data_IF_128001344183
#
_entry.id   IF_128001344183
#
_cell.length_a   1.000
_cell.length_b   1.000
_cell.length_c   1.000
_cell.angle_alpha   90.00
_cell.angle_beta   90.00
_cell.angle_gamma   90.00
#
_symmetry.space_group_name_H-M   'P 1'
#
loop_
_entity.id
_entity.type
_entity.pdbx_description
1 polymer ?
#
# COMPACT_ATOMS: atom_id res chain seq x y z
N UNK A 1 44.68 23.56 55.56
CA UNK A 1 45.06 22.81 55.22
C UNK A 1 43.96 22.21 54.50
N UNK A 2 43.34 21.88 53.34
CA UNK A 2 42.67 21.00 52.64
C UNK A 2 43.01 20.42 51.41
N UNK A 3 42.68 19.18 51.20
CA UNK A 3 42.98 18.18 50.24
C UNK A 3 41.84 18.50 49.18
N UNK A 4 41.66 19.09 47.78
CA UNK A 4 40.89 18.54 47.35
C UNK A 4 40.79 17.30 46.99
N UNK A 5 39.33 16.62 46.67
CA UNK A 5 39.04 15.84 46.28
C UNK A 5 38.17 16.13 44.76
N UNK A 6 38.86 14.91 43.79
CA UNK A 6 38.66 14.77 42.59
C UNK A 6 37.23 14.01 42.26
N UNK A 7 36.38 14.59 41.63
CA UNK A 7 35.44 14.40 41.08
C UNK A 7 35.30 13.99 39.43
N UNK A 8 35.90 12.45 39.26
CA UNK A 8 35.87 11.56 38.39
C UNK A 8 33.90 11.73 37.69
N UNK A 9 33.87 12.16 36.98
CA UNK A 9 33.02 12.42 35.63
C UNK A 9 32.55 11.06 34.76
N UNK A 10 32.21 10.50 35.54
CA UNK A 10 31.63 9.46 34.62
C UNK A 10 30.37 9.57 34.01
N UNK A 11 30.62 9.78 32.94
CA UNK A 11 29.58 10.76 31.55
C UNK A 11 28.67 8.89 31.49
N UNK A 12 27.84 9.69 31.16
CA UNK A 12 26.75 8.15 30.60
C UNK A 12 26.90 7.52 29.34
N UNK A 13 27.91 6.68 29.11
CA UNK A 13 27.90 5.27 28.01
C UNK A 13 26.84 5.60 27.03
N UNK A 14 26.67 5.97 26.27
CA UNK A 14 25.49 5.77 25.08
C UNK A 14 25.80 4.55 24.56
N UNK A 15 25.47 3.63 25.35
CA UNK A 15 25.17 2.34 24.35
C UNK A 15 24.11 2.43 23.54
N UNK A 16 24.76 2.82 22.15
CA UNK A 16 24.24 2.20 20.50
C UNK A 16 24.12 1.02 20.61
N UNK A 17 22.82 0.61 20.87
CA UNK A 17 22.37 -0.64 20.92
C UNK A 17 22.37 -0.63 19.17
N UNK A 18 22.99 -1.55 18.59
CA UNK A 18 22.76 -2.02 17.38
C UNK A 18 21.97 -2.22 17.01
N UNK A 19 20.59 -1.44 16.35
CA UNK A 19 19.18 -1.90 15.65
C UNK A 19 19.81 -2.93 14.90
N UNK A 20 19.92 -4.56 15.61
CA UNK A 20 19.87 -5.71 14.45
C UNK A 20 18.63 -5.34 13.93
N UNK A 21 19.09 -5.13 12.53
CA UNK A 21 17.91 -5.33 11.06
C UNK A 21 17.54 -6.60 11.17
N UNK A 22 16.47 -7.29 11.83
CA UNK A 22 16.09 -8.06 11.90
C UNK A 22 15.27 -8.56 10.47
N UNK A 23 15.70 -8.69 9.28
CA UNK A 23 15.34 -9.19 8.05
C UNK A 23 13.89 -10.02 7.68
N UNK A 24 14.34 -11.13 8.84
CA UNK A 24 12.79 -11.81 9.23
C UNK A 24 11.70 -11.62 10.35
N UNK A 25 10.90 -10.83 10.23
CA UNK A 25 9.70 -10.13 11.17
C UNK A 25 8.90 -11.16 10.18
N UNK A 26 7.85 -11.35 10.92
CA UNK A 26 6.47 -11.89 11.06
C UNK A 26 5.47 -11.14 9.64
N UNK A 27 5.70 -9.95 9.89
CA UNK A 27 4.85 -8.84 8.76
C UNK A 27 5.81 -9.12 7.40
N UNK A 28 7.02 -9.33 7.28
CA UNK A 28 7.79 -8.88 6.26
C UNK A 28 7.72 -10.69 5.56
N UNK A 29 7.92 -11.82 6.58
CA UNK A 29 7.35 -13.24 5.75
C UNK A 29 6.11 -13.16 5.40
N UNK A 30 5.01 -12.52 5.93
CA UNK A 30 3.66 -12.48 4.90
C UNK A 30 3.66 -12.06 3.92
N UNK A 31 4.41 -10.63 3.78
CA UNK A 31 4.61 -9.77 2.63
C UNK A 31 5.56 -10.52 1.37
N UNK A 32 6.34 -11.36 1.61
CA UNK A 32 7.04 -12.65 0.74
C UNK A 32 5.91 -13.31 0.61
N UNK A 33 5.41 -14.11 1.63
CA UNK A 33 4.01 -14.99 1.16
C UNK A 33 3.32 -14.73 -0.09
N UNK A 34 2.74 -13.26 0.51
CA UNK A 34 1.65 -12.94 -0.57
C UNK A 34 2.13 -12.52 -2.25
N UNK A 35 3.44 -12.37 -2.06
CA UNK A 35 4.21 -12.35 -3.56
C UNK A 35 4.45 -13.47 -4.12
N UNK A 36 4.91 -14.36 -3.23
CA UNK A 36 4.88 -15.86 -3.61
C UNK A 36 3.39 -16.40 -4.26
N UNK A 37 2.20 -15.67 -3.64
CA UNK A 37 1.04 -16.49 -4.12
C UNK A 37 0.20 -15.79 -5.32
N UNK A 38 0.83 -14.87 -5.64
CA UNK A 38 0.52 -14.56 -7.21
C UNK A 38 0.87 -15.14 -7.96
N UNK A 39 1.98 -15.57 -8.35
CA UNK A 39 2.13 -16.40 -9.36
C UNK A 39 1.14 -17.85 -9.59
N UNK A 40 1.49 -18.62 -8.28
CA UNK A 40 0.65 -19.77 -7.78
C UNK A 40 -0.67 -19.14 -8.57
N UNK A 41 -1.66 -18.09 -7.82
CA UNK A 41 -2.85 -17.84 -8.56
C UNK A 41 -3.01 -17.91 -9.56
N UNK A 42 -2.12 -17.03 -10.77
CA UNK A 42 -2.30 -16.87 -11.85
C UNK A 42 -1.72 -18.60 -12.53
N UNK A 43 -0.75 -18.98 -12.07
CA UNK A 43 -1.06 -20.56 -12.67
C UNK A 43 -2.38 -21.17 -12.55
N UNK A 44 -2.86 -21.13 -11.01
CA UNK A 44 -4.33 -21.71 -11.07
C UNK A 44 -5.16 -20.94 -11.85
N UNK A 45 -5.82 -20.02 -12.34
CA UNK A 45 -6.77 -19.27 -12.39
C UNK A 45 -6.20 -19.78 -14.35
N UNK A 46 -5.42 -19.60 -14.83
CA UNK A 46 -4.77 -20.08 -16.35
C UNK A 46 -5.19 -21.68 -16.58
N UNK A 47 -4.89 -22.45 -15.62
CA UNK A 47 -5.57 -23.67 -15.35
C UNK A 47 -6.64 -24.23 -15.49
N UNK A 48 -7.50 -23.39 -15.34
CA UNK A 48 -9.00 -23.62 -14.97
C UNK A 48 -9.03 -24.38 -13.62
N UNK A 49 -8.41 -24.42 -12.73
CA UNK A 49 -8.14 -24.92 -11.21
C UNK A 49 -9.49 -23.97 -10.74
N UNK A 50 -9.90 -23.03 -11.21
CA UNK A 50 -10.84 -22.41 -10.61
C UNK A 50 -11.29 -21.91 -8.61
N UNK A 51 -11.56 -23.36 -8.35
CA UNK A 51 -12.09 -23.33 -6.79
C UNK A 51 -10.56 -23.30 -6.15
N UNK A 52 -9.58 -23.44 -6.12
CA UNK A 52 -7.86 -23.50 -5.91
C UNK A 52 -7.42 -21.55 -6.30
N UNK A 53 -7.83 -21.19 -7.09
CA UNK A 53 -7.55 -19.72 -7.38
C UNK A 53 -8.29 -19.11 -6.16
N UNK A 54 -9.13 -19.00 -6.40
CA UNK A 54 -10.24 -18.97 -5.54
C UNK A 54 -10.21 -19.17 -3.60
N UNK A 55 -9.36 -19.83 -3.08
CA UNK A 55 -8.68 -20.52 -2.01
C UNK A 55 -7.18 -19.54 -2.08
N UNK A 56 -6.84 -19.42 -2.41
CA UNK A 56 -5.49 -18.56 -2.46
C UNK A 56 -5.76 -17.05 -2.79
N UNK A 57 -6.91 -16.30 -3.45
CA UNK A 57 -7.02 -14.87 -3.76
C UNK A 57 -7.53 -15.02 -2.02
N UNK A 58 -8.91 -15.97 -1.37
CA UNK A 58 -9.09 -15.76 -0.08
C UNK A 58 -8.28 -15.46 1.06
N UNK A 59 -7.53 -16.40 0.52
CA UNK A 59 -6.26 -16.62 1.79
C UNK A 59 -5.41 -15.19 1.63
N UNK A 60 -5.49 -14.58 0.65
CA UNK A 60 -3.70 -13.08 0.87
C UNK A 60 -4.86 -12.26 1.18
N UNK A 61 -6.03 -11.93 0.89
CA UNK A 61 -6.73 -11.01 1.24
C UNK A 61 -7.07 -11.35 3.11
N UNK A 62 -6.94 -12.21 3.24
CA UNK A 62 -7.27 -12.95 4.64
C UNK A 62 -6.04 -12.34 5.41
N UNK A 63 -4.72 -13.29 4.57
CA UNK A 63 -3.65 -12.88 5.59
C UNK A 63 -3.35 -11.13 5.65
N UNK A 64 -3.61 -10.59 4.91
CA UNK A 64 -3.74 -8.76 4.81
C UNK A 64 -4.73 -8.17 5.84
N UNK A 65 -5.39 -8.85 6.20
CA UNK A 65 -6.28 -8.22 7.30
C UNK A 65 -5.92 -8.53 8.73
N UNK A 66 -5.59 -9.72 8.77
CA UNK A 66 -4.67 -10.71 9.54
C UNK A 66 -3.66 -9.77 10.28
N UNK A 67 -2.83 -9.15 9.24
CA UNK A 67 -1.61 -8.44 9.07
C UNK A 67 -1.81 -7.02 10.07
N UNK A 68 -2.36 -6.69 9.53
CA UNK A 68 -2.87 -5.38 9.79
C UNK A 68 -3.64 -5.67 11.50
N UNK A 69 -3.84 -6.19 11.81
CA UNK A 69 -4.52 -6.46 13.54
C UNK A 69 -3.32 -6.75 14.72
N UNK A 70 -2.65 -8.01 13.78
CA UNK A 70 -1.52 -8.70 14.32
C UNK A 70 -0.31 -7.03 14.65
N UNK A 71 -0.27 -6.28 13.46
CA UNK A 71 0.97 -5.49 13.34
C UNK A 71 0.53 -4.36 14.58
N UNK A 72 -0.72 -4.03 15.05
CA UNK A 72 -1.34 -3.15 15.99
C UNK A 72 -1.57 -4.15 17.65
N UNK A 73 -0.96 -5.14 17.51
CA UNK A 73 -0.52 -5.83 18.94
C UNK A 73 0.55 -5.88 19.26
N UNK A 74 1.31 -6.07 18.32
CA UNK A 74 2.79 -6.56 18.70
C UNK A 74 3.47 -5.14 18.27
N UNK A 75 3.77 -4.06 19.15
CA UNK A 75 4.35 -2.80 18.61
C UNK A 75 6.08 -2.67 18.89
N UNK A 76 6.56 -3.61 18.00
CA UNK A 76 7.68 -3.21 18.22
C UNK A 76 8.90 -4.08 17.11
N UNK A 77 8.21 -4.36 15.90
CA UNK A 77 8.89 -5.30 14.94
C UNK A 77 8.98 -4.74 13.29
N UNK A 78 9.05 -3.54 13.45
CA UNK A 78 8.82 -2.57 11.83
C UNK A 78 10.23 -3.02 11.36
N UNK A 79 10.42 -3.56 10.69
CA UNK A 79 11.59 -3.53 9.69
C UNK A 79 11.78 -2.37 8.42
N UNK A 80 12.97 -1.30 8.39
CA UNK A 80 12.61 -0.83 6.93
C UNK A 80 12.30 -1.44 5.75
N UNK A 81 12.68 -2.77 5.78
CA UNK A 81 12.75 -2.99 5.17
C UNK A 81 11.35 -3.48 4.48
N UNK A 82 10.30 -3.93 5.56
CA UNK A 82 8.94 -4.42 5.64
C UNK A 82 8.09 -3.35 5.62
N UNK A 83 8.45 -1.72 5.80
CA UNK A 83 7.69 -0.66 5.51
C UNK A 83 7.83 -0.09 4.19
N UNK A 84 8.80 -0.72 3.67
CA UNK A 84 8.51 -0.49 1.59
C UNK A 84 8.29 -1.51 1.00
N UNK A 85 8.49 -2.79 1.19
CA UNK A 85 7.67 -4.44 0.94
C UNK A 85 6.20 -4.35 0.75
N UNK A 86 5.54 -4.11 1.67
CA UNK A 86 4.03 -3.78 2.35
C UNK A 86 3.49 -3.06 1.39
N UNK A 87 4.03 -1.60 1.45
CA UNK A 87 2.82 -1.23 -0.14
C UNK A 87 3.46 -1.45 -1.33
N UNK A 88 4.54 -1.53 -1.68
CA UNK A 88 4.60 -2.30 -2.96
C UNK A 88 4.05 -3.53 -3.57
N UNK A 89 4.23 -4.76 -2.55
CA UNK A 89 3.62 -5.74 -2.98
C UNK A 89 2.21 -5.44 -2.84
N UNK A 90 1.41 -4.91 -2.10
CA UNK A 90 0.28 -4.84 -2.07
C UNK A 90 -0.39 -3.65 -3.32
N UNK A 91 0.24 -3.19 -3.90
CA UNK A 91 -0.01 -2.43 -5.17
C UNK A 91 -0.02 -3.52 -6.34
N UNK A 92 1.42 -4.28 -6.23
CA UNK A 92 1.66 -5.14 -7.75
C UNK A 92 0.35 -6.09 -7.06
N UNK A 93 0.05 -6.81 -6.07
CA UNK A 93 -1.68 -7.30 -5.74
C UNK A 93 -2.69 -7.13 -6.57
N UNK A 94 -2.82 -5.39 -6.04
CA UNK A 94 -3.94 -4.82 -6.52
C UNK A 94 -3.98 -4.21 -8.06
N UNK A 95 -3.34 -4.05 -8.70
CA UNK A 95 -2.84 -4.13 -10.36
C UNK A 95 -2.46 -5.66 -11.24
N UNK A 96 -2.27 -6.80 -10.69
CA UNK A 96 -2.32 -7.84 -10.93
C UNK A 96 -3.39 -8.84 -11.02
N UNK A 97 -4.11 -8.88 -10.01
CA UNK A 97 -4.64 -9.17 -9.74
C UNK A 97 -6.75 -9.33 -10.68
N UNK A 98 -6.87 -7.98 -10.85
CA UNK A 98 -7.66 -7.38 -12.10
C UNK A 98 -7.64 -7.44 -13.69
N UNK A 99 -6.17 -7.33 -13.95
CA UNK A 99 -5.12 -7.79 -14.97
C UNK A 99 -5.66 -9.23 -15.44
N UNK A 100 -5.66 -10.00 -14.26
CA UNK A 100 -5.40 -11.53 -14.43
C UNK A 100 -6.77 -12.14 -14.81
N UNK A 101 -8.21 -11.41 -14.15
CA UNK A 101 -9.39 -11.87 -14.18
C UNK A 101 -9.64 -11.39 -15.12
N UNK A 102 -9.30 -10.17 -16.05
CA UNK A 102 -9.70 -9.38 -17.19
C UNK A 102 -9.41 -10.37 -18.37
N UNK A 103 -7.91 -11.13 -18.49
CA UNK A 103 -7.36 -11.95 -19.33
C UNK A 103 -8.05 -13.24 -19.00
N UNK A 104 -8.52 -14.05 -18.25
CA UNK A 104 -9.12 -15.04 -18.00
C UNK A 104 -10.92 -14.97 -18.77
N UNK A 105 -11.11 -13.41 -18.88
CA UNK A 105 -12.72 -13.34 -19.55
C UNK A 105 -13.77 -12.91 -18.52
N UNK A 106 -12.98 -12.92 -16.94
CA UNK A 106 -14.31 -13.26 -15.76
C UNK A 106 -14.45 -11.63 -15.14
N UNK A 107 -13.32 -10.82 -15.85
CA UNK A 107 -13.93 -9.25 -15.52
C UNK A 107 -13.91 -8.71 -17.08
N UNK A 108 -14.45 -7.20 -17.42
CA UNK A 108 -14.07 -6.46 -18.96
C UNK A 108 -12.85 -5.62 -18.80
N UNK A 109 -11.85 -5.61 -19.72
CA UNK A 109 -11.24 -4.77 -19.90
C UNK A 109 -11.24 -3.27 -19.13
N UNK A 110 -12.20 -2.85 -19.86
CA UNK A 110 -12.70 -1.20 -19.36
C UNK A 110 -12.68 -0.71 -17.94
N UNK A 111 -13.08 -2.06 -16.71
CA UNK A 111 -13.11 -2.12 -15.38
C UNK A 111 -11.59 -2.03 -14.99
N UNK A 112 -11.21 -2.37 -15.69
CA UNK A 112 -9.81 -2.74 -15.52
C UNK A 112 -8.68 -1.31 -15.42
N UNK A 113 -8.97 -0.96 -17.30
CA UNK A 113 -8.76 0.36 -16.95
C UNK A 113 -8.94 1.41 -16.81
N UNK A 114 -9.97 1.68 -16.30
CA UNK A 114 -10.39 2.54 -15.24
C UNK A 114 -9.84 2.48 -13.80
N UNK A 115 -9.23 1.29 -13.15
CA UNK A 115 -8.65 1.41 -11.81
C UNK A 115 -7.52 1.51 -11.83
N UNK A 116 -6.36 1.00 -12.94
CA UNK A 116 -4.91 1.35 -13.62
C UNK A 116 -5.10 3.12 -13.94
N UNK A 117 -5.70 3.22 -14.58
CA UNK A 117 -5.82 4.86 -14.76
C UNK A 117 -5.83 6.19 -13.66
N UNK A 118 -6.94 5.19 -12.76
CA UNK A 118 -7.09 6.31 -11.55
C UNK A 118 -5.77 6.55 -10.73
N UNK A 119 -4.94 4.74 -10.92
CA UNK A 119 -3.82 5.25 -10.08
C UNK A 119 -2.81 5.94 -10.64
N UNK A 120 -2.30 5.34 -11.67
CA UNK A 120 -1.63 6.36 -12.72
C UNK A 120 -1.81 8.40 -12.79
N UNK A 121 -3.21 8.52 -12.35
CA UNK A 121 -3.69 10.07 -12.19
C UNK A 121 -3.03 10.33 -10.47
N UNK A 122 -3.54 9.39 -9.67
CA UNK A 122 -2.73 9.85 -8.50
C UNK A 122 -1.10 9.83 -8.21
N UNK A 123 -0.64 8.91 -8.54
CA UNK A 123 1.02 9.24 -8.72
C UNK A 123 0.98 10.01 -9.70
N UNK A 124 0.70 10.71 -10.70
CA UNK A 124 1.19 11.96 -11.12
C UNK A 124 1.03 13.06 -10.92
N UNK A 125 0.18 13.49 -9.44
CA UNK A 125 0.30 14.08 -8.41
C UNK A 125 1.21 14.23 -7.54
N UNK A 126 2.12 12.79 -7.29
CA UNK A 126 3.00 12.95 -6.14
C UNK A 126 4.26 14.10 -6.29
N UNK A 127 4.70 14.56 -7.53
CA UNK A 127 5.77 14.85 -7.55
C UNK A 127 5.27 16.27 -7.71
N UNK A 128 4.18 17.09 -7.60
CA UNK A 128 3.44 17.79 -7.46
C UNK A 128 3.53 18.38 -5.75
N UNK A 129 3.22 17.12 -5.03
CA UNK A 129 3.33 17.88 -3.64
C UNK A 129 4.27 17.46 -3.37
N UNK A 130 5.31 16.83 -3.76
CA UNK A 130 6.96 16.70 -3.21
C UNK A 130 7.22 18.25 -3.36
N UNK A 131 7.00 18.65 -4.59
CA UNK A 131 7.88 20.12 -4.81
C UNK A 131 7.20 21.32 -4.11
N UNK A 132 6.13 21.10 -2.82
CA UNK A 132 5.51 21.62 -1.88
C UNK A 132 5.76 21.13 -0.78
N UNK A 133 6.71 20.39 -0.72
CA UNK A 133 7.09 20.09 1.07
C UNK A 133 5.96 18.70 1.61
N UNK A 134 5.33 18.19 0.65
CA UNK A 134 4.29 17.30 1.26
C UNK A 134 4.69 16.07 0.87
N UNK A 135 4.71 14.64 1.53
CA UNK A 135 5.04 13.48 1.59
C UNK A 135 3.54 13.08 0.36
N UNK A 136 2.62 13.42 1.25
CA UNK A 136 1.52 12.72 0.84
C UNK A 136 0.18 13.27 1.59
N UNK A 137 -1.03 13.27 0.69
CA UNK A 137 -2.12 14.11 1.53
C UNK A 137 -2.87 12.41 2.65
N UNK A 138 -3.42 12.89 3.50
CA UNK A 138 -4.14 11.61 4.28
C UNK A 138 -5.07 10.82 3.91
N UNK A 139 -4.90 9.62 3.51
CA UNK A 139 -5.69 8.76 3.25
C UNK A 139 -7.75 8.95 3.35
N UNK A 140 -8.00 8.67 2.86
CA UNK A 140 -9.49 9.29 3.02
C UNK A 140 -10.26 7.63 3.88
N UNK A 141 -11.22 7.81 4.74
CA UNK A 141 -12.00 6.51 4.90
C UNK A 141 -12.64 5.99 3.78
N UNK A 142 -13.36 7.00 2.66
CA UNK A 142 -13.59 6.33 1.63
C UNK A 142 -12.69 5.26 0.91
N UNK A 143 -11.47 5.70 0.64
CA UNK A 143 -10.16 5.14 -0.01
C UNK A 143 -10.01 3.86 0.42
N UNK A 144 -10.11 3.65 1.46
CA UNK A 144 -9.90 2.37 2.59
C UNK A 144 -11.07 1.85 2.29
N UNK A 145 -12.00 2.01 2.52
CA UNK A 145 -13.74 1.39 1.90
C UNK A 145 -13.84 1.11 0.75
N UNK A 146 -13.37 1.84 -0.16
CA UNK A 146 -12.97 1.27 -1.85
C UNK A 146 -12.27 0.23 -2.06
N UNK A 147 -10.96 -0.16 -1.78
CA UNK A 147 -9.88 -0.98 -1.95
C UNK A 147 -10.49 -2.00 -1.01
N UNK A 148 -11.73 -2.00 0.43
CA UNK A 148 -11.95 -3.20 0.91
C UNK A 148 -13.46 -3.83 0.06
N UNK A 149 -14.04 -3.20 -0.51
CA UNK A 149 -15.36 -3.23 -1.43
C UNK A 149 -14.38 -3.73 -2.87
N UNK A 150 -13.49 -3.60 -3.39
CA UNK A 150 -12.94 -4.17 -4.50
C UNK A 150 -12.08 -5.34 -4.28
N UNK A 151 -11.58 -5.33 -3.21
CA UNK A 151 -10.78 -6.55 -2.78
C UNK A 151 -12.08 -7.67 -2.31
N UNK A 152 -12.66 -7.48 -1.59
CA UNK A 152 -13.75 -8.65 -0.98
C UNK A 152 -14.59 -9.11 -2.61
N UNK A 153 -14.81 -8.01 -3.78
CA UNK A 153 -15.88 -8.27 -4.70
C UNK A 153 -14.88 -9.22 -5.77
N UNK A 154 -13.55 -8.95 -6.01
CA UNK A 154 -13.17 -9.95 -6.90
C UNK A 154 -12.87 -11.29 -6.69
N UNK A 155 -12.99 -11.96 -5.35
CA UNK A 155 -12.58 -13.48 -5.41
C UNK A 155 -14.42 -13.78 -5.18
N UNK A 156 -15.28 -12.84 -4.88
CA UNK A 156 -16.33 -13.47 -4.92
C UNK A 156 -17.09 -13.47 -6.58
N UNK A 157 -16.58 -12.35 -7.31
CA UNK A 157 -17.13 -12.90 -9.42
C UNK A 157 -16.19 -13.71 -9.64
N UNK A 158 -15.44 -14.20 -8.89
CA UNK A 158 -14.03 -15.62 -9.51
C UNK A 158 -15.31 -16.64 -8.54
N UNK A 159 -15.41 -16.57 -7.42
CA UNK A 159 -16.32 -17.86 -7.22
C UNK A 159 -17.66 -17.82 -7.89
N UNK A 160 -18.26 -16.93 -8.09
CA UNK A 160 -19.35 -16.61 -9.23
C UNK A 160 -19.66 -17.82 -9.89
N UNK A 161 -18.34 -18.05 -10.74
CA UNK A 161 -18.35 -18.28 -12.08
C UNK A 161 -18.40 -19.95 -11.87
N UNK A 162 -18.76 -20.45 -10.57
CA UNK A 162 -19.35 -22.39 -10.46
C UNK A 162 -20.93 -22.51 -11.18
N UNK A 163 -21.19 -22.88 -11.81
CA UNK A 163 -22.27 -23.03 -12.62
C UNK A 163 -23.08 -23.79 -11.67
N UNK A 164 -24.10 -22.71 -10.38
CA UNK A 164 -24.98 -23.38 -9.28
C UNK A 164 -25.48 -22.13 -9.25
N UNK A 165 -26.82 -22.90 -8.57
CA UNK A 165 -27.51 -21.92 -8.27
C UNK A 165 -27.21 -20.91 -6.83
N UNK A 166 -26.34 -20.99 -6.10
CA UNK A 166 -25.54 -20.29 -5.29
C UNK A 166 -24.65 -19.39 -5.91
N UNK A 167 -23.79 -19.84 -7.31
CA UNK A 167 -23.14 -19.38 -7.75
C UNK A 167 -23.23 -17.99 -8.38
N UNK A 168 -24.84 -17.71 -8.71
CA UNK A 168 -25.45 -16.54 -9.47
C UNK A 168 -25.77 -15.63 -8.75
N UNK A 169 -25.87 -16.16 -7.46
CA UNK A 169 -26.13 -14.95 -5.76
C UNK A 169 -24.52 -14.35 -5.88
N UNK A 170 -23.51 -15.32 -5.74
CA UNK A 170 -22.11 -14.53 -5.40
C UNK A 170 -21.72 -14.13 -6.26
N UNK A 171 -21.98 -14.74 -7.81
CA UNK A 171 -21.68 -13.69 -8.64
C UNK A 171 -22.60 -12.09 -8.56
N UNK A 172 -23.47 -11.75 -8.39
CA UNK A 172 -24.25 -10.85 -8.34
C UNK A 172 -23.86 -10.08 -7.11
N UNK A 173 -23.57 -10.32 -5.54
CA UNK A 173 -23.19 -9.69 -4.51
C UNK A 173 -21.73 -9.45 -4.81
N UNK A 174 -20.68 -10.04 -5.55
CA UNK A 174 -19.40 -10.02 -6.05
C UNK A 174 -19.41 -8.08 -7.06
N UNK A 175 -20.44 -8.46 -8.21
CA UNK A 175 -20.78 -7.27 -9.06
C UNK A 175 -20.78 -6.55 -8.44
N UNK A 176 -22.04 -6.07 -6.94
CA UNK A 176 -22.29 -5.32 -6.40
C UNK A 176 -20.78 -4.40 -5.67
N UNK A 177 -20.28 -5.43 -4.93
CA UNK A 177 -18.83 -4.91 -4.46
C UNK A 177 -17.60 -4.04 -4.90
N UNK A 178 -18.10 -4.78 -6.68
CA UNK A 178 -17.35 -4.21 -7.73
C UNK A 178 -17.87 -2.76 -8.04
N UNK A 179 -18.85 -2.64 -8.64
CA UNK A 179 -19.27 -1.83 -8.72
C UNK A 179 -19.33 -0.28 -7.42
N UNK A 180 -19.96 -0.51 -6.34
CA UNK A 180 -19.78 -0.47 -5.40
C UNK A 180 -18.71 0.37 -5.09
N UNK A 181 -17.00 -0.18 -4.80
CA UNK A 181 -16.02 -0.21 -4.47
C UNK A 181 -15.47 0.57 -5.70
N UNK A 182 -16.09 0.27 -7.25
CA UNK A 182 -15.43 1.61 -7.92
C UNK A 182 -15.85 2.55 -7.97
N UNK A 183 -17.10 3.00 -7.95
CA UNK A 183 -17.87 4.30 -7.34
C UNK A 183 -16.98 4.83 -6.66
N UNK A 184 -17.10 4.56 -5.09
CA UNK A 184 -16.11 4.47 -4.24
C UNK A 184 -14.65 5.25 -4.45
N UNK A 185 -14.21 4.60 -5.19
CA UNK A 185 -12.57 4.54 -5.69
C UNK A 185 -12.76 5.79 -6.55
N UNK A 186 -13.28 6.13 -7.46
CA UNK A 186 -13.61 7.36 -8.40
C UNK A 186 -13.60 8.65 -7.50
N UNK A 187 -15.01 8.40 -6.40
CA UNK A 187 -15.00 9.38 -5.75
C UNK A 187 -13.66 9.90 -4.99
N UNK A 188 -13.17 9.11 -4.32
CA UNK A 188 -12.09 9.51 -3.50
C UNK A 188 -11.10 9.82 -4.24
N UNK A 189 -10.52 9.42 -5.50
CA UNK A 189 -9.99 10.19 -6.93
C UNK A 189 -9.99 11.41 -6.71
N UNK A 190 -11.48 11.87 -7.17
CA UNK A 190 -11.87 13.83 -7.44
C UNK A 190 -11.73 14.46 -6.00
N UNK A 191 -12.24 13.63 -4.72
CA UNK A 191 -11.79 14.23 -3.38
C UNK A 191 -10.51 14.74 -3.54
N UNK A 192 -9.58 13.99 -3.42
CA UNK A 192 -8.47 13.48 -3.34
C UNK A 192 -7.56 15.17 -4.65
N UNK A 193 -8.20 15.07 -5.85
CA UNK A 193 -7.21 16.11 -6.81
C UNK A 193 -8.00 17.99 -6.27
N UNK A 194 -9.03 17.39 -5.78
CA UNK A 194 -10.22 18.89 -5.15
C UNK A 194 -8.55 19.33 -4.26
N UNK A 195 -8.52 18.48 -3.51
CA UNK A 195 -7.35 19.22 -2.36
C UNK A 195 -6.05 19.13 -2.80
N UNK A 196 -5.82 18.58 -3.96
CA UNK A 196 -4.25 18.82 -4.11
C UNK A 196 -4.23 19.85 -4.88
N UNK A 197 -5.41 20.27 -5.86
CA UNK A 197 -5.73 21.31 -6.76
C UNK A 197 -5.72 22.87 -5.44
N UNK A 198 -6.10 22.22 -4.31
CA UNK A 198 -6.22 23.91 -3.22
C UNK A 198 -5.08 23.95 -2.51
N UNK A 199 -4.55 22.95 -2.32
CA UNK A 199 -2.87 23.44 -1.84
C UNK A 199 -1.66 23.49 -3.15
N UNK A 200 -2.32 23.64 -4.67
CA UNK A 200 -1.64 23.95 -5.57
C UNK A 200 -2.02 25.64 -5.62
N UNK A 201 -3.09 26.25 -5.33
CA UNK A 201 -3.32 28.01 -4.92
C UNK A 201 -2.86 27.98 -3.66
N UNK A 202 -2.64 27.34 -2.51
CA UNK A 202 -2.54 28.08 -1.17
C UNK A 202 -1.12 28.15 -1.14
N UNK A 203 -0.17 27.14 -1.12
CA UNK A 203 1.33 27.01 -1.02
C UNK A 203 1.87 26.78 -2.30
N UNK A 204 3.26 28.08 -1.93
CA UNK A 204 3.97 28.43 -2.85
C UNK A 204 4.77 27.24 -3.25
N UNK A 205 5.58 26.69 -4.31
CA UNK A 205 6.70 26.06 -4.58
C UNK A 205 8.38 26.39 -3.66
N UNK A 206 8.48 25.33 -2.96
CA UNK A 206 9.48 25.83 -1.82
C UNK A 206 11.00 25.77 -2.78
N UNK A 207 11.44 26.86 -3.30
CA UNK A 207 13.09 27.21 -3.89
C UNK A 207 13.73 25.60 -3.72
N UNK A 208 14.34 24.79 -4.62
CA UNK A 208 15.30 24.34 -4.34
C UNK A 208 16.38 24.48 -3.50
N UNK A 209 16.79 24.13 -2.68
CA UNK A 209 17.84 24.22 -2.26
C UNK A 209 19.12 24.64 -2.73
N UNK A 210 19.14 25.57 -3.62
CA UNK A 210 20.68 25.85 -4.84
C UNK A 210 21.80 26.12 -3.42
N UNK A 211 22.34 25.03 -3.21
CA UNK A 211 23.41 25.01 -2.35
C UNK A 211 24.67 26.17 -2.60
N UNK A 212 23.69 27.84 -2.93
CA UNK A 212 24.78 28.52 -2.56
C UNK A 212 25.93 28.57 -1.48
N UNK A 213 27.16 27.96 -1.92
CA UNK A 213 28.27 28.24 -1.70
C UNK A 213 28.75 29.81 -0.82
N UNK A 214 28.44 30.25 0.44
CA UNK A 214 28.57 31.39 0.74
C UNK A 214 30.22 31.37 1.12
N UNK A 215 30.60 30.56 0.58
CA UNK A 215 32.29 31.91 0.52
C UNK A 215 32.65 32.51 1.46
N UNK A 216 32.94 32.40 3.03
CA UNK A 216 33.06 33.43 3.72
C UNK A 216 34.43 34.24 3.65
N UNK A 217 33.82 35.86 3.22
CA UNK A 217 35.17 36.84 2.53
C UNK A 217 35.67 37.40 4.03
N UNK A 218 37.19 36.83 4.46
CA UNK A 218 37.39 37.41 5.39
C UNK A 218 38.19 36.51 6.41
N UNK A 219 40.02 36.37 5.65
CA UNK A 219 41.13 36.88 6.83
C UNK A 219 42.23 36.98 5.40
N UNK A 220 42.55 38.19 5.92
CA UNK A 220 43.61 38.77 4.93
C UNK A 220 44.22 39.33 5.83
#
# INVERSE_FOLDING_TARGET
MTPASGATGNGPRDSVHPSQDRILTIPNALSVLRLLLVPVFLYLLFTGAIGWAVAVLMFSGFSDWADGKVARLVDSQSSRLGELLDPAVDRVYMAVTPVALAAAGVLPWWFVVVLLFRDAVLAATLPVLRSRGLAALPVTYLGKAATFALMSGLPLVLLGQFDALWGRVILACGWAFLIWGMALYLWSAVLYLAQVGLVRKRLPRIPGNTATGRRSPGDG
#
